data_IF_838235443167
#
_entry.id   IF_838235443167
#
_cell.length_a   1.000
_cell.length_b   1.000
_cell.length_c   1.000
_cell.angle_alpha   90.00
_cell.angle_beta   90.00
_cell.angle_gamma   90.00
#
_symmetry.space_group_name_H-M   'P 1'
#
loop_
_entity.id
_entity.type
_entity.pdbx_description
1 polymer ?
#
# COMPACT_ATOMS: atom_id res chain seq x y z
N UNK A 1 -29.64 -9.02 -6.84
CA UNK A 1 -28.23 -8.06 -7.02
C UNK A 1 -27.81 -7.03 -6.10
N UNK A 2 -26.70 -7.02 -5.08
CA UNK A 2 -26.16 -6.61 -4.62
C UNK A 2 -24.95 -5.87 -4.97
N UNK A 3 -24.76 -4.77 -4.56
CA UNK A 3 -23.79 -4.16 -4.60
C UNK A 3 -23.40 -3.00 -3.47
N UNK A 4 -21.86 -2.42 -3.28
CA UNK A 4 -21.46 -1.55 -1.97
C UNK A 4 -20.97 -0.40 -3.43
N UNK A 5 -21.19 0.96 -2.77
CA UNK A 5 -20.16 2.03 -3.06
C UNK A 5 -19.54 2.79 -1.93
N UNK A 6 -18.58 3.09 -2.36
CA UNK A 6 -17.50 4.22 -1.27
C UNK A 6 -16.92 5.07 -2.54
N UNK A 7 -16.52 6.27 -1.77
CA UNK A 7 -15.41 7.04 -2.75
C UNK A 7 -14.44 7.08 -1.61
N UNK A 8 -12.82 7.17 -1.89
CA UNK A 8 -12.25 7.07 -1.00
C UNK A 8 -11.37 7.98 -0.46
N UNK A 9 -12.19 9.21 -0.73
CA UNK A 9 -12.20 10.57 -0.27
C UNK A 9 -12.76 10.45 1.10
N UNK A 10 -13.65 9.66 1.19
CA UNK A 10 -14.76 9.70 2.44
C UNK A 10 -13.90 8.41 3.38
N UNK A 11 -12.74 7.27 3.08
CA UNK A 11 -12.58 6.72 3.76
C UNK A 11 -11.47 6.88 4.45
N UNK A 12 -11.52 6.65 6.06
CA UNK A 12 -10.91 7.21 6.79
C UNK A 12 -9.37 6.83 6.49
N UNK A 13 -8.41 7.88 6.52
CA UNK A 13 -6.84 7.93 6.67
C UNK A 13 -6.25 7.25 7.65
N UNK A 14 -6.23 5.79 7.96
CA UNK A 14 -5.36 5.42 9.19
C UNK A 14 -4.14 5.65 9.11
N UNK A 15 -3.36 6.35 8.36
CA UNK A 15 -2.00 6.84 8.73
C UNK A 15 -2.52 8.10 9.49
N UNK A 16 -3.07 9.00 9.54
CA UNK A 16 -3.30 10.12 10.36
C UNK A 16 -3.58 10.18 11.68
N UNK A 17 -4.38 8.98 11.72
CA UNK A 17 -5.04 8.24 12.77
C UNK A 17 -3.84 7.83 13.46
N UNK A 18 -3.54 7.29 13.46
CA UNK A 18 -1.51 6.52 14.30
C UNK A 18 -0.32 7.54 14.04
N UNK A 19 -0.60 8.38 14.26
CA UNK A 19 0.42 9.44 13.97
C UNK A 19 1.58 9.53 12.66
N UNK A 20 0.96 9.24 11.68
CA UNK A 20 1.55 9.10 10.26
C UNK A 20 1.52 9.72 9.49
N UNK A 21 0.94 10.49 9.65
CA UNK A 21 0.09 11.90 8.18
C UNK A 21 1.05 12.58 7.80
N UNK A 22 1.76 12.72 8.50
CA UNK A 22 3.35 13.50 7.44
C UNK A 22 4.04 12.12 6.85
N UNK A 23 3.95 11.49 6.55
CA UNK A 23 4.91 10.48 5.51
C UNK A 23 4.09 10.02 4.79
N UNK A 24 2.48 9.88 4.97
CA UNK A 24 1.99 9.26 4.21
C UNK A 24 0.65 9.02 4.35
N UNK A 25 -0.44 8.95 3.28
CA UNK A 25 -2.19 8.24 3.43
C UNK A 25 -2.10 7.42 3.25
N UNK A 26 -2.79 6.67 4.33
CA UNK A 26 -3.21 5.09 3.87
C UNK A 26 -4.76 4.67 3.98
N UNK A 27 -5.52 4.41 3.01
CA UNK A 27 -7.14 4.20 3.22
C UNK A 27 -7.25 2.43 2.54
N UNK A 28 -8.28 1.94 3.57
CA UNK A 28 -8.43 0.82 3.80
C UNK A 28 -10.20 0.77 3.82
N UNK A 29 -10.69 0.53 2.65
CA UNK A 29 -12.16 0.98 2.12
C UNK A 29 -12.76 -0.80 2.48
N UNK A 30 -12.18 -1.69 2.96
CA UNK A 30 -12.78 -2.65 3.40
C UNK A 30 -14.25 -3.15 4.31
N UNK A 31 -14.48 -2.22 5.32
CA UNK A 31 -15.45 -2.24 5.94
C UNK A 31 -16.83 -1.03 4.95
N UNK A 32 -16.17 0.05 4.57
CA UNK A 32 -16.99 0.74 3.60
C UNK A 32 -17.76 0.09 2.26
N UNK A 33 -17.11 -1.33 2.07
CA UNK A 33 -17.73 -1.49 0.66
C UNK A 33 -17.88 -2.91 1.25
N UNK A 34 -17.97 -3.26 2.27
CA UNK A 34 -17.79 -4.63 2.86
C UNK A 34 -17.33 -5.92 2.21
N UNK A 35 -15.96 -5.78 1.70
CA UNK A 35 -15.18 -6.61 1.17
C UNK A 35 -14.80 -7.66 2.10
N UNK A 36 -15.40 -9.18 1.57
CA UNK A 36 -15.04 -10.26 1.76
C UNK A 36 -14.20 -11.08 1.73
N UNK A 37 -13.91 -11.44 0.31
CA UNK A 37 -12.66 -12.25 -0.05
C UNK A 37 -11.55 -11.40 -1.02
N UNK A 38 -11.55 -10.38 -0.97
CA UNK A 38 -10.48 -9.52 -1.41
C UNK A 38 -10.22 -8.28 -0.64
N UNK A 39 -8.78 -7.98 -0.90
CA UNK A 39 -7.97 -6.80 -0.46
C UNK A 39 -7.78 -5.26 -1.15
N UNK A 40 -8.10 -4.55 -0.41
CA UNK A 40 -7.72 -3.28 -1.21
C UNK A 40 -7.21 -2.03 -0.27
N UNK A 41 -6.39 -1.64 -0.68
CA UNK A 41 -5.37 -0.56 -0.03
C UNK A 41 -5.02 0.68 -1.58
N UNK A 42 -5.34 1.90 -0.93
CA UNK A 42 -5.10 2.93 -1.20
C UNK A 42 -4.06 3.89 -0.61
N UNK A 43 -3.07 4.04 -0.93
CA UNK A 43 -1.64 4.56 -0.99
C UNK A 43 -1.28 6.25 -0.97
N UNK A 44 -1.00 7.28 -0.11
CA UNK A 44 -0.10 8.11 -1.04
C UNK A 44 1.05 8.31 0.05
N UNK A 45 2.32 7.84 -0.45
CA UNK A 45 3.34 8.38 0.09
C UNK A 45 3.94 9.71 -0.05
N UNK A 46 3.98 10.26 0.64
CA UNK A 46 4.35 11.89 0.47
C UNK A 46 5.62 12.38 -0.21
N UNK A 47 5.31 13.29 -1.11
CA UNK A 47 7.13 13.63 -1.45
C UNK A 47 8.65 13.51 -1.04
N UNK A 48 9.31 13.03 -1.37
CA UNK A 48 10.34 12.69 -0.37
C UNK A 48 10.47 11.45 0.50
N UNK A 49 9.55 11.55 0.54
CA UNK A 49 9.26 10.37 2.23
C UNK A 49 9.35 8.63 1.70
N UNK A 50 10.01 8.24 2.82
CA UNK A 50 10.07 6.65 2.83
C UNK A 50 8.45 6.11 4.03
N UNK A 51 7.98 5.23 3.72
CA UNK A 51 7.10 4.79 4.39
C UNK A 51 7.68 4.13 5.53
N UNK A 52 6.36 4.55 6.73
CA UNK A 52 7.09 4.11 8.52
C UNK A 52 7.76 2.95 8.61
N UNK A 53 7.74 1.70 7.75
CA UNK A 53 8.37 0.59 7.78
C UNK A 53 7.71 -0.03 6.88
N UNK A 54 8.62 -0.96 6.45
CA UNK A 54 8.32 -2.46 5.85
C UNK A 54 7.70 -3.50 6.37
N UNK A 55 6.75 -4.33 4.98
CA UNK A 55 5.68 -5.34 5.81
C UNK A 55 5.82 -6.63 4.84
N UNK A 56 5.56 -7.61 5.14
CA UNK A 56 5.49 -8.87 4.36
C UNK A 56 4.41 -9.36 4.81
N UNK A 57 3.61 -11.14 4.19
CA UNK A 57 2.76 -11.89 4.46
C UNK A 57 3.07 -12.88 4.49
N UNK A 58 2.47 -14.06 4.74
CA UNK A 58 2.82 -14.82 5.24
C UNK A 58 2.25 -16.06 4.41
N UNK A 59 0.93 -15.85 3.71
CA UNK A 59 0.20 -15.75 2.24
C UNK A 59 -0.21 -15.23 0.92
N UNK A 60 -0.47 -14.35 1.57
CA UNK A 60 -1.18 -13.27 0.23
C UNK A 60 -0.47 -12.31 -0.53
N UNK A 61 -0.77 -13.16 -1.50
CA UNK A 61 -0.16 -12.42 -2.63
C UNK A 61 -0.38 -10.77 -2.91
N UNK A 62 0.37 -9.92 -3.15
CA UNK A 62 -0.13 -8.45 -3.78
C UNK A 62 0.23 -7.96 -4.46
N UNK A 63 -0.48 -6.95 -5.03
CA UNK A 63 -0.25 -6.52 -6.95
C UNK A 63 -0.31 -5.05 -6.35
N UNK A 64 0.62 -4.64 -6.51
CA UNK A 64 0.55 -2.69 -6.48
C UNK A 64 0.49 -2.09 -8.03
N UNK A 65 -0.61 -1.19 -8.10
CA UNK A 65 -0.62 -0.43 -9.21
C UNK A 65 -0.42 0.99 -9.13
N UNK A 66 0.72 1.51 -10.08
CA UNK A 66 0.98 3.22 -9.73
C UNK A 66 0.21 3.52 -10.40
N UNK A 67 -0.25 4.57 -9.67
CA UNK A 67 -1.29 5.64 -10.11
C UNK A 67 -0.92 6.74 -10.78
N UNK A 68 0.13 7.43 -10.05
CA UNK A 68 0.72 8.76 -9.91
C UNK A 68 1.88 9.29 -8.96
N UNK A 69 2.54 10.14 -10.03
CA UNK A 69 4.08 10.14 -9.01
C UNK A 69 5.11 9.32 -9.71
N UNK A 70 6.20 9.09 -8.76
CA UNK A 70 7.13 8.39 -8.92
C UNK A 70 7.93 7.85 -7.77
N UNK A 71 8.94 6.89 -7.79
CA UNK A 71 9.52 6.48 -6.79
C UNK A 71 10.24 5.58 -6.99
N UNK A 72 10.47 4.86 -5.74
CA UNK A 72 11.93 3.22 -5.50
C UNK A 72 10.83 2.19 -4.74
N UNK A 73 10.39 1.49 -5.53
CA UNK A 73 10.24 0.07 -4.07
C UNK A 73 11.53 -0.93 -4.02
N UNK A 74 11.64 -1.05 -2.62
CA UNK A 74 12.42 -1.89 -2.21
C UNK A 74 12.00 -3.19 -1.54
N UNK A 75 12.04 -4.20 -2.63
CA UNK A 75 11.48 -5.50 -2.30
C UNK A 75 12.73 -6.45 -1.75
N UNK A 76 13.05 -6.88 -0.72
CA UNK A 76 14.02 -7.57 -0.01
C UNK A 76 15.46 -6.82 -0.16
N UNK A 77 16.46 -7.05 -0.72
CA UNK A 77 17.31 -6.45 -1.27
C UNK A 77 17.63 -5.71 -2.16
N UNK A 78 16.57 -5.62 -3.07
CA UNK A 78 16.34 -4.99 -4.56
C UNK A 78 15.99 -3.69 -4.73
N UNK A 79 16.19 -2.76 -5.22
CA UNK A 79 15.56 -1.41 -5.71
C UNK A 79 14.86 -1.07 -6.64
N UNK A 80 13.90 -0.68 -7.31
CA UNK A 80 13.36 -0.69 -8.10
C UNK A 80 12.50 0.28 -8.67
N UNK A 81 13.20 1.52 -9.52
CA UNK A 81 12.06 2.47 -10.26
C UNK A 81 11.01 1.87 -10.25
N UNK A 82 9.95 2.71 -10.23
CA UNK A 82 8.49 2.94 -10.36
C UNK A 82 7.52 3.89 -10.94
N UNK A 83 6.68 4.17 -11.91
CA UNK A 83 6.03 5.54 -12.06
C UNK A 83 4.52 4.82 -12.53
N UNK A 84 3.77 5.76 -12.83
CA UNK A 84 3.00 5.65 -13.49
C UNK A 84 2.34 4.54 -14.41
N UNK A 85 1.19 3.94 -14.10
CA UNK A 85 0.50 2.59 -14.94
C UNK A 85 1.78 0.90 -14.69
N UNK A 86 2.62 1.35 -13.83
CA UNK A 86 3.30 -0.34 -13.57
C UNK A 86 2.58 -0.75 -12.67
N UNK A 87 2.33 -2.27 -13.27
CA UNK A 87 1.91 -3.37 -12.33
C UNK A 87 3.25 -4.14 -11.63
N UNK A 88 3.07 -3.98 -10.01
CA UNK A 88 4.34 -5.16 -9.43
C UNK A 88 3.59 -6.02 -9.13
N UNK A 89 3.69 -7.27 -8.97
CA UNK A 89 3.27 -8.31 -8.08
C UNK A 89 4.43 -8.81 -7.23
N UNK A 90 4.22 -8.76 -6.07
CA UNK A 90 5.32 -9.14 -5.00
C UNK A 90 4.47 -10.36 -4.33
N UNK A 91 5.48 -11.77 -4.14
CA UNK A 91 5.32 -12.81 -3.44
C UNK A 91 5.11 -12.54 -1.88
N UNK A 92 4.62 -13.35 -1.42
CA UNK A 92 3.89 -12.98 0.15
C UNK A 92 5.15 -13.08 0.96
N UNK A 93 6.11 -13.91 1.11
CA UNK A 93 7.40 -13.94 2.00
C UNK A 93 8.22 -12.79 1.98
N UNK A 94 8.39 -11.75 0.54
CA UNK A 94 8.86 -10.73 0.27
C UNK A 94 8.84 -9.30 0.74
N UNK A 95 10.00 -9.01 2.19
CA UNK A 95 9.95 -7.65 2.96
C UNK A 95 9.16 -6.62 1.74
N UNK A 96 8.51 -5.70 1.76
CA UNK A 96 8.31 -4.37 0.63
C UNK A 96 8.07 -3.32 1.19
N UNK A 97 8.49 -1.86 0.67
CA UNK A 97 8.48 -0.71 1.08
C UNK A 97 8.31 0.20 0.18
N UNK A 98 8.03 1.49 -0.10
CA UNK A 98 7.74 2.33 -0.98
C UNK A 98 9.15 3.58 -0.67
N UNK A 99 9.83 4.19 -1.30
CA UNK A 99 10.18 5.58 -0.98
C UNK A 99 9.56 6.48 -2.10
N UNK A 100 9.16 7.69 -2.30
CA UNK A 100 8.51 8.60 -3.14
C UNK A 100 9.21 9.27 -3.75
N UNK A 101 9.86 9.98 -4.66
CA UNK A 101 10.35 11.06 -5.30
C UNK A 101 9.35 12.00 -5.10
N UNK A 102 10.05 13.45 -5.76
CA UNK A 102 9.68 14.53 -5.11
C UNK A 102 8.50 15.00 -5.61
N UNK A 103 7.62 14.12 -6.71
CA UNK A 103 5.99 14.35 -6.60
C UNK A 103 5.64 13.47 -5.73
N UNK A 104 5.81 13.00 -4.95
CA UNK A 104 5.06 12.25 -4.10
C UNK A 104 5.19 10.76 -4.91
N UNK A 105 4.12 9.55 -4.12
CA UNK A 105 3.99 8.71 -5.17
C UNK A 105 2.15 7.71 -4.57
N UNK A 106 1.48 7.57 -5.50
CA UNK A 106 0.53 7.20 -5.19
C UNK A 106 -0.26 5.96 -6.50
N UNK A 107 -0.60 5.02 -5.35
CA UNK A 107 -0.96 3.37 -5.59
C UNK A 107 -2.03 3.01 -4.80
N UNK A 108 -1.87 1.57 -5.78
CA UNK A 108 -3.73 0.85 -5.30
C UNK A 108 -2.65 -0.54 -5.01
N UNK A 109 -3.25 -1.23 -3.81
CA UNK A 109 -2.77 -2.35 -3.85
C UNK A 109 -3.65 -3.37 -3.93
N UNK A 110 -3.94 -5.05 -4.31
CA UNK A 110 -4.86 -6.00 -4.20
C UNK A 110 -4.03 -7.09 -3.67
N UNK A 111 -5.27 -7.54 -2.95
CA UNK A 111 -5.02 -8.89 -2.16
C UNK A 111 -5.99 -9.66 -2.28
N UNK A 112 -5.70 -11.18 -2.41
CA UNK A 112 -6.28 -11.84 -1.60
C UNK A 112 -6.66 -11.60 0.80
N UNK A 113 -8.02 -11.76 0.43
CA UNK A 113 -8.28 -11.22 2.35
C UNK A 113 -7.55 -12.62 2.76
N UNK A 114 -6.65 -11.93 4.22
CA UNK A 114 -5.71 -12.79 5.18
C UNK A 114 -5.89 -12.31 6.46
N UNK A 115 -6.36 -12.67 7.07
CA UNK A 115 -6.40 -12.41 8.46
C UNK A 115 -5.16 -12.65 9.19
N UNK A 116 -4.64 -11.85 10.03
CA UNK A 116 -3.39 -11.78 10.81
C UNK A 116 -2.27 -12.62 10.25
N UNK A 117 -1.76 -12.11 8.74
CA UNK A 117 -0.85 -12.31 7.96
C UNK A 117 0.19 -11.58 7.67
N UNK A 118 -0.03 -10.22 7.76
CA UNK A 118 1.33 -9.47 7.90
C UNK A 118 2.29 -9.34 8.85
N UNK A 119 3.04 -8.89 8.46
CA UNK A 119 4.08 -9.11 9.70
C UNK A 119 4.76 -7.60 9.37
N UNK A 120 4.99 -6.64 10.54
CA UNK A 120 5.86 -5.28 10.12
C UNK A 120 7.32 -6.12 10.63
N UNK A 121 8.06 -5.35 9.38
CA UNK A 121 9.86 -5.26 9.42
C UNK A 121 10.11 -3.62 9.49
N UNK A 122 10.37 -3.44 10.87
CA UNK A 122 11.46 -1.96 11.41
C UNK A 122 12.79 -1.99 10.58
N UNK A 123 12.86 -0.96 10.26
CA UNK A 123 15.01 -0.58 9.90
C UNK A 123 14.96 -1.13 7.95
N UNK A 124 13.93 -1.58 7.63
CA UNK A 124 14.34 -1.52 6.27
C UNK A 124 15.34 -1.13 5.04
N UNK A 125 15.49 -0.27 5.21
CA UNK A 125 15.85 1.08 4.62
C UNK A 125 17.63 0.87 4.96
#
# INVERSE_FOLDING_TARGET
>A
MSYDKANLDDVTDAAAEHGLGELQEARFPRGDVGLAASGLAHIRVKPGQRQPFAHKHAEAEEVHVILAGSGTMKIDDERLAVGPRDVIRVDPTSTRAFEAGGDGLEYLVFSPRHEGDAEIVNDFW
#
